data_IF_118852842454
#
_entry.id   IF_118852842454
#
_cell.length_a   1.000
_cell.length_b   1.000
_cell.length_c   1.000
_cell.angle_alpha   90.00
_cell.angle_beta   90.00
_cell.angle_gamma   90.00
#
_symmetry.space_group_name_H-M   'P 1'
#
loop_
_entity.id
_entity.type
_entity.pdbx_description
1 polymer ?
#
# COMPACT_ATOMS: atom_id res chain seq x y z
N UNK A 1 -0.32 8.26 -21.91
CA UNK A 1 -0.85 7.35 -20.66
C UNK A 1 -0.20 6.09 -20.98
N UNK A 2 0.92 5.35 -21.26
CA UNK A 2 1.38 3.78 -21.49
C UNK A 2 -0.03 3.25 -20.52
N UNK A 3 -0.90 2.69 -21.16
CA UNK A 3 -2.08 1.62 -20.29
C UNK A 3 -0.73 0.65 -20.05
N UNK A 4 -0.25 1.26 -18.88
CA UNK A 4 0.32 -0.22 -17.84
C UNK A 4 -0.65 -1.19 -17.82
N UNK A 5 -0.41 -2.63 -18.26
CA UNK A 5 -1.15 -3.91 -17.85
C UNK A 5 -0.94 -4.16 -16.30
N UNK A 6 0.24 -3.65 -15.63
CA UNK A 6 0.01 -3.44 -14.69
C UNK A 6 -1.55 -2.62 -13.83
N UNK A 7 -1.86 -1.58 -13.93
CA UNK A 7 -2.82 -0.70 -13.30
C UNK A 7 -4.22 -1.69 -14.07
N UNK A 8 -4.75 -2.39 -15.09
CA UNK A 8 -5.39 -3.15 -14.65
C UNK A 8 -5.54 -4.19 -13.98
N UNK A 9 -4.23 -5.22 -13.63
CA UNK A 9 -4.39 -6.29 -12.78
C UNK A 9 -3.95 -5.89 -11.37
N UNK A 10 -3.48 -4.68 -11.39
CA UNK A 10 -3.82 -4.31 -9.67
C UNK A 10 -5.67 -4.01 -8.96
N UNK A 11 -5.93 -3.70 -10.61
CA UNK A 11 -7.24 -3.70 -10.16
C UNK A 11 -8.36 -5.07 -10.03
N UNK A 12 -8.08 -5.87 -11.19
CA UNK A 12 -8.61 -7.60 -11.08
C UNK A 12 -8.48 -8.31 -10.28
N UNK A 13 -6.93 -7.96 -9.81
CA UNK A 13 -6.79 -9.19 -8.98
C UNK A 13 -7.63 -9.34 -7.31
N UNK A 14 -7.23 -7.84 -6.66
CA UNK A 14 -8.58 -7.90 -5.27
C UNK A 14 -9.98 -7.73 -6.13
N UNK A 15 -10.32 -7.69 -7.44
CA UNK A 15 -11.84 -7.73 -7.61
C UNK A 15 -12.37 -8.44 -7.97
N UNK A 16 -11.65 -9.41 -8.39
CA UNK A 16 -11.93 -10.85 -8.59
C UNK A 16 -12.20 -11.79 -6.94
N UNK A 17 -10.91 -11.34 -6.49
CA UNK A 17 -11.16 -12.19 -4.78
C UNK A 17 -12.32 -11.95 -4.17
N UNK A 18 -12.48 -10.48 -4.20
CA UNK A 18 -14.22 -9.63 -3.48
C UNK A 18 -15.13 -10.51 -4.27
N UNK A 19 -15.17 -10.64 -5.65
CA UNK A 19 -15.89 -11.43 -6.30
C UNK A 19 -16.35 -12.40 -6.03
N UNK A 20 -15.48 -13.48 -5.98
CA UNK A 20 -15.48 -14.85 -5.13
C UNK A 20 -16.28 -14.38 -4.09
N UNK A 21 -15.53 -13.99 -3.21
CA UNK A 21 -16.09 -13.77 -2.11
C UNK A 21 -17.50 -13.58 -1.95
N UNK A 22 -18.03 -12.63 -2.25
CA UNK A 22 -20.13 -12.27 -2.61
C UNK A 22 -20.60 -13.03 -3.40
N UNK A 23 -19.97 -14.14 -3.95
CA UNK A 23 -20.52 -15.55 -4.69
C UNK A 23 -20.68 -16.51 -3.75
N UNK A 24 -19.68 -16.47 -3.17
CA UNK A 24 -19.77 -17.73 -2.16
C UNK A 24 -20.25 -17.13 -0.79
N UNK A 25 -20.78 -16.04 -0.84
CA UNK A 25 -21.76 -15.42 0.49
C UNK A 25 -23.05 -15.09 -0.11
N UNK A 26 -23.25 -15.30 -1.20
CA UNK A 26 -24.57 -15.54 -2.03
C UNK A 26 -25.24 -16.57 -2.31
N UNK A 27 -23.70 -17.71 -2.31
CA UNK A 27 -24.21 -19.28 -2.58
C UNK A 27 -24.64 -18.94 -3.90
N UNK A 28 -24.09 -18.25 -4.88
CA UNK A 28 -24.49 -18.24 -5.87
C UNK A 28 -23.02 -19.09 -6.88
N UNK A 29 -23.47 -20.00 -7.76
CA UNK A 29 -22.06 -21.17 -8.50
C UNK A 29 -21.52 -20.17 -9.23
N UNK A 30 -20.47 -20.30 -9.46
CA UNK A 30 -19.45 -19.57 -10.57
C UNK A 30 -20.01 -20.25 -11.99
N UNK A 31 -20.44 -19.20 -13.11
CA UNK A 31 -20.61 -19.70 -14.30
C UNK A 31 -19.47 -19.23 -15.20
N UNK A 32 -18.78 -19.88 -16.17
CA UNK A 32 -17.43 -19.72 -16.62
C UNK A 32 -18.64 -19.07 -18.27
N UNK A 33 -19.78 -19.47 -18.96
CA UNK A 33 -19.85 -18.55 -19.62
C UNK A 33 -20.18 -17.00 -19.39
N UNK A 34 -20.32 -16.66 -17.59
CA UNK A 34 -20.05 -15.25 -17.01
C UNK A 34 -18.90 -14.81 -16.86
N UNK A 35 -17.99 -15.43 -17.83
CA UNK A 35 -16.40 -14.92 -17.59
C UNK A 35 -16.44 -12.91 -17.75
N UNK A 36 -16.80 -12.85 -18.97
CA UNK A 36 -17.00 -11.04 -19.69
C UNK A 36 -17.34 -10.29 -18.72
N UNK A 37 -18.91 -10.59 -18.40
CA UNK A 37 -19.78 -9.50 -17.43
C UNK A 37 -19.16 -10.08 -15.41
N UNK A 38 -18.49 -11.26 -15.41
CA UNK A 38 -17.54 -11.37 -13.83
C UNK A 38 -16.20 -10.34 -13.63
N UNK A 39 -15.43 -10.49 -14.87
CA UNK A 39 -14.47 -9.49 -15.31
C UNK A 39 -14.95 -8.00 -15.06
N UNK A 40 -15.96 -7.37 -15.91
CA UNK A 40 -16.55 -6.20 -15.65
C UNK A 40 -16.81 -6.07 -14.01
N UNK A 41 -17.13 -6.64 -13.18
CA UNK A 41 -17.74 -6.49 -12.06
C UNK A 41 -16.60 -6.46 -11.45
N UNK A 42 -15.44 -7.58 -11.14
CA UNK A 42 -14.45 -7.92 -10.73
C UNK A 42 -13.49 -5.96 -11.01
N UNK A 43 -13.38 -5.84 -12.08
CA UNK A 43 -12.60 -4.60 -12.31
C UNK A 43 -13.78 -3.21 -11.35
N UNK A 44 -14.89 -3.71 -11.47
CA UNK A 44 -15.18 -2.16 -10.44
C UNK A 44 -15.33 -1.85 -8.81
N UNK A 45 -15.34 -3.28 -8.32
CA UNK A 45 -15.02 -4.23 -7.08
C UNK A 45 -13.28 -3.43 -6.81
N UNK A 46 -12.65 -4.00 -7.42
CA UNK A 46 -11.10 -3.26 -7.97
C UNK A 46 -11.04 -2.20 -7.34
N UNK A 47 -11.69 -1.30 -8.08
CA UNK A 47 -11.75 0.17 -8.33
C UNK A 47 -12.38 0.75 -6.63
N UNK A 48 -13.34 -0.19 -6.17
CA UNK A 48 -13.71 0.02 -5.38
C UNK A 48 -12.55 -0.25 -3.65
N UNK A 49 -12.38 -1.33 -4.15
CA UNK A 49 -11.60 -1.77 -2.92
C UNK A 49 -10.13 -0.86 -2.89
N UNK A 50 -9.76 -0.09 -3.82
CA UNK A 50 -8.81 0.62 -3.94
C UNK A 50 -9.03 1.96 -3.21
N UNK A 51 -10.22 2.57 -3.13
CA UNK A 51 -10.90 4.17 -2.10
C UNK A 51 -10.76 3.21 -0.68
N UNK A 52 -11.53 2.16 -0.76
CA UNK A 52 -11.54 1.82 0.57
C UNK A 52 -9.75 1.35 1.23
N UNK A 53 -8.96 1.11 0.57
CA UNK A 53 -7.81 1.12 0.78
C UNK A 53 -7.31 2.29 1.17
N UNK A 54 -7.28 3.42 0.91
CA UNK A 54 -6.76 4.69 1.12
C UNK A 54 -7.44 5.13 2.24
N UNK A 55 -9.03 4.67 2.34
CA UNK A 55 -9.51 5.50 3.55
C UNK A 55 -8.68 4.71 4.83
N UNK A 56 -8.69 3.33 5.13
CA UNK A 56 -7.90 2.11 5.94
C UNK A 56 -6.51 2.61 5.92
N UNK A 57 -5.84 3.64 5.14
CA UNK A 57 -4.18 3.99 5.37
C UNK A 57 -4.20 4.38 6.71
N UNK A 58 -4.81 5.98 7.33
CA UNK A 58 -4.12 6.19 8.64
C UNK A 58 -4.37 4.80 9.40
N UNK A 59 -5.45 3.85 9.50
CA UNK A 59 -5.27 2.53 10.48
C UNK A 59 -4.10 1.67 10.13
N UNK A 60 -3.73 1.55 8.79
CA UNK A 60 -2.21 1.01 8.62
C UNK A 60 -1.08 1.59 9.22
N UNK A 61 -1.31 2.72 9.32
CA UNK A 61 -0.11 3.57 9.72
C UNK A 61 -0.15 3.72 11.58
N UNK A 62 -1.11 3.23 12.15
CA UNK A 62 -1.42 3.06 13.54
C UNK A 62 -0.98 1.55 13.65
N UNK A 63 -1.25 0.54 13.27
CA UNK A 63 -1.00 -0.29 12.88
C UNK A 63 0.68 -1.02 13.04
N UNK A 64 0.88 -0.13 12.23
CA UNK A 64 2.65 -0.09 11.63
C UNK A 64 3.85 0.49 12.83
N UNK A 65 2.80 1.20 13.94
CA UNK A 65 3.58 2.39 14.63
C UNK A 65 3.89 2.99 14.37
N UNK A 66 3.35 3.70 13.51
CA UNK A 66 3.59 5.61 12.96
C UNK A 66 3.84 5.12 11.09
N UNK A 67 4.22 6.37 10.73
CA UNK A 67 4.19 6.63 9.26
C UNK A 67 5.85 6.56 9.32
N UNK A 68 5.71 5.85 7.93
CA UNK A 68 7.40 5.01 7.56
C UNK A 68 8.19 6.33 7.26
N UNK A 69 7.55 7.33 6.68
CA UNK A 69 8.00 9.07 6.26
C UNK A 69 8.88 8.82 8.00
N UNK A 70 7.89 9.68 8.87
CA UNK A 70 8.32 10.12 10.08
C UNK A 70 9.43 8.91 10.70
N UNK A 71 9.55 7.84 10.80
CA UNK A 71 10.01 6.37 11.46
C UNK A 71 11.08 6.26 10.63
N UNK A 72 11.60 6.99 9.29
CA UNK A 72 12.87 6.98 8.28
C UNK A 72 13.58 8.84 8.83
N UNK A 73 12.99 9.41 8.86
CA UNK A 73 13.62 10.76 9.11
C UNK A 73 14.22 10.68 10.73
N UNK A 74 13.38 9.82 11.73
CA UNK A 74 13.78 9.51 13.10
C UNK A 74 15.11 8.58 13.16
N UNK A 75 15.62 8.08 11.94
CA UNK A 75 16.40 6.63 11.97
C UNK A 75 15.67 5.74 12.23
N UNK A 76 14.50 5.39 12.52
CA UNK A 76 14.01 4.47 12.51
C UNK A 76 13.67 3.36 11.92
N UNK A 77 14.87 3.10 10.89
CA UNK A 77 14.42 2.01 9.92
C UNK A 77 13.64 0.61 10.50
N UNK A 78 13.09 -0.20 9.32
CA UNK A 78 12.77 -1.56 9.64
C UNK A 78 14.25 -2.59 9.44
N UNK A 79 14.17 -3.51 10.14
CA UNK A 79 15.65 -4.52 10.03
C UNK A 79 16.37 -4.94 8.34
N UNK A 80 15.04 -4.77 7.16
CA UNK A 80 15.27 -4.87 5.70
C UNK A 80 15.23 -3.55 4.90
N UNK A 81 15.62 -2.34 5.59
CA UNK A 81 15.19 -0.98 4.50
C UNK A 81 15.84 0.39 5.96
N UNK A 82 17.34 0.39 6.27
CA UNK A 82 17.88 1.12 6.64
C UNK A 82 18.20 2.63 6.06
N UNK A 83 18.10 3.35 6.19
CA UNK A 83 18.44 4.76 5.82
C UNK A 83 19.29 5.31 6.50
N UNK A 84 20.87 5.83 6.09
CA UNK A 84 21.98 5.75 6.77
C UNK A 84 22.24 7.03 6.69
N UNK A 85 21.29 8.51 6.02
CA UNK A 85 21.77 9.76 5.45
C UNK A 85 20.57 10.30 6.82
N UNK A 86 19.81 10.20 7.60
CA UNK A 86 18.52 10.40 8.21
C UNK A 86 18.97 11.65 9.18
N UNK A 87 19.98 12.55 9.00
CA UNK A 87 20.33 13.36 9.98
C UNK A 87 20.72 14.55 8.93
N UNK A 88 21.13 13.68 7.57
CA UNK A 88 21.71 15.00 6.80
C UNK A 88 20.10 15.50 6.03
N UNK A 89 19.37 14.42 5.69
CA UNK A 89 18.15 14.58 4.79
C UNK A 89 17.53 15.07 5.80
N UNK A 90 17.17 15.17 7.10
CA UNK A 90 16.51 16.38 8.07
C UNK A 90 16.62 17.76 8.33
N UNK A 91 18.38 17.62 8.01
CA UNK A 91 18.84 19.02 8.39
C UNK A 91 18.50 20.07 6.99
N UNK A 92 18.35 19.21 5.59
CA UNK A 92 18.55 20.14 4.68
C UNK A 92 16.61 20.34 4.46
N UNK A 93 15.85 19.64 4.74
CA UNK A 93 14.37 19.67 4.59
C UNK A 93 13.81 20.71 5.73
N UNK A 94 14.58 20.50 6.87
CA UNK A 94 14.32 21.97 8.04
C UNK A 94 15.07 23.16 7.56
N UNK A 95 16.15 23.05 6.87
CA UNK A 95 16.51 24.17 6.02
C UNK A 95 15.49 25.06 5.34
N UNK A 96 14.37 24.26 4.53
CA UNK A 96 13.98 24.47 3.52
C UNK A 96 12.22 24.55 4.19
N UNK A 97 12.31 24.43 5.13
CA UNK A 97 10.70 24.33 5.45
C UNK A 97 10.49 25.74 6.42
N UNK A 98 8.96 25.94 6.73
CA UNK A 98 8.87 26.98 8.02
C UNK A 98 9.49 26.61 9.22
N UNK A 99 9.89 27.67 10.27
CA UNK A 99 10.25 27.27 11.56
C UNK A 99 8.91 26.40 12.24
N UNK A 100 9.13 25.21 12.45
CA UNK A 100 7.84 24.02 13.41
C UNK A 100 7.21 23.35 12.19
N UNK A 101 8.01 23.32 11.13
CA UNK A 101 7.32 22.54 9.88
C UNK A 101 6.68 21.05 10.61
N UNK A 102 5.60 20.71 10.13
CA UNK A 102 5.54 19.25 10.83
C UNK A 102 6.21 18.15 9.77
N UNK A 103 6.40 16.99 10.32
CA UNK A 103 7.24 15.85 9.60
C UNK A 103 5.99 15.49 8.02
N UNK A 104 5.04 15.60 8.29
CA UNK A 104 4.22 15.14 6.62
C UNK A 104 4.61 16.31 5.94
N UNK A 105 4.69 17.81 6.09
CA UNK A 105 5.25 18.90 5.76
C UNK A 105 6.43 18.53 5.14
N UNK A 106 7.72 18.08 5.43
CA UNK A 106 8.82 17.59 5.45
C UNK A 106 9.07 16.80 4.48
N UNK A 107 8.22 15.57 4.47
CA UNK A 107 7.81 14.81 3.54
C UNK A 107 7.59 15.26 2.27
N UNK A 108 6.32 16.33 2.24
CA UNK A 108 6.06 16.57 1.20
C UNK A 108 6.94 17.16 0.12
N UNK A 109 7.62 17.98 0.69
CA UNK A 109 8.73 18.85 0.23
C UNK A 109 9.34 17.85 -0.44
N UNK A 110 9.89 16.84 0.28
CA UNK A 110 10.85 15.92 -0.67
C UNK A 110 9.69 15.01 -1.17
N UNK A 111 9.06 15.21 -1.71
CA UNK A 111 8.00 14.42 -2.50
C UNK A 111 7.90 15.13 -3.96
N UNK A 112 7.89 16.44 -3.77
CA UNK A 112 7.69 17.72 -4.76
C UNK A 112 8.75 17.79 -5.65
N UNK A 113 10.60 17.60 -5.30
CA UNK A 113 11.52 17.07 -5.70
C UNK A 113 11.91 15.98 -6.59
N UNK A 114 11.01 15.17 -5.78
CA UNK A 114 10.87 13.35 -6.22
C UNK A 114 10.42 13.04 -7.64
N UNK A 115 9.29 14.14 -7.47
CA UNK A 115 8.32 14.16 -8.43
C UNK A 115 8.90 15.31 -10.03
N UNK A 116 9.22 16.38 -9.12
CA UNK A 116 9.99 17.51 -10.58
C UNK A 116 11.25 16.24 -11.71
N UNK A 117 11.76 15.27 -10.86
CA UNK A 117 12.99 14.54 -11.35
C UNK A 117 12.14 13.47 -12.21
N UNK A 118 10.99 13.13 -12.21
CA UNK A 118 9.80 12.23 -12.92
C UNK A 118 11.08 10.77 -12.99
N UNK A 119 11.44 10.66 -12.02
CA UNK A 119 12.32 9.31 -11.64
C UNK A 119 11.50 8.50 -11.73
N UNK A 120 11.54 7.50 -13.13
CA UNK A 120 10.35 6.25 -12.78
C UNK A 120 10.71 5.13 -11.64
N UNK A 121 11.65 4.75 -11.40
CA UNK A 121 11.54 4.03 -9.71
C UNK A 121 10.69 4.83 -9.08
N UNK A 122 10.31 6.23 -8.96
CA UNK A 122 9.87 6.34 -7.29
C UNK A 122 8.11 5.99 -7.91
N UNK A 123 7.94 6.42 -8.82
CA UNK A 123 6.30 6.04 -9.74
C UNK A 123 6.21 4.69 -9.64
N UNK A 124 7.27 3.66 -9.97
CA UNK A 124 7.01 1.95 -10.08
C UNK A 124 7.11 1.99 -8.20
N UNK A 125 7.85 2.13 -7.16
CA UNK A 125 7.48 2.13 -5.87
C UNK A 125 6.60 2.96 -5.28
N UNK A 126 5.83 3.94 -5.67
CA UNK A 126 4.52 3.94 -5.32
C UNK A 126 3.70 3.11 -5.63
N UNK A 127 3.58 2.51 -7.13
CA UNK A 127 2.29 2.03 -7.55
C UNK A 127 2.27 0.59 -7.04
N UNK A 128 3.56 0.44 -6.65
CA UNK A 128 3.41 -0.87 -5.99
C UNK A 128 3.40 -1.16 -4.37
N UNK A 129 3.45 -0.37 -3.88
CA UNK A 129 3.15 0.12 -2.17
C UNK A 129 1.39 0.24 -2.43
N UNK A 130 0.75 1.03 -3.28
CA UNK A 130 -0.48 1.23 -3.58
C UNK A 130 -1.49 -0.26 -3.81
N UNK A 131 -0.82 -0.84 -4.64
CA UNK A 131 -1.54 -2.25 -4.80
C UNK A 131 -1.20 -3.04 -3.67
N UNK A 132 -0.51 -3.12 -2.97
CA UNK A 132 -0.11 -4.04 -1.98
C UNK A 132 -0.85 -3.38 -1.08
N UNK A 133 -1.47 -2.17 -0.33
CA UNK A 133 -2.22 -1.81 0.28
C UNK A 133 -3.64 -1.96 -0.37
N UNK A 134 -4.39 -2.15 -1.06
CA UNK A 134 -5.41 -2.65 -1.64
C UNK A 134 -5.44 -4.02 -1.75
N UNK A 135 -4.17 -4.82 -1.65
CA UNK A 135 -4.23 -6.26 -1.20
C UNK A 135 -4.57 -6.41 -0.02
N UNK A 136 -3.74 -5.97 0.96
CA UNK A 136 -4.24 -6.16 2.30
C UNK A 136 -5.32 -5.84 2.86
N UNK A 137 -6.37 -4.91 2.49
CA UNK A 137 -7.51 -4.41 2.50
C UNK A 137 -8.29 -5.53 1.81
N UNK A 138 -8.31 -6.13 0.52
CA UNK A 138 -9.06 -7.36 0.16
C UNK A 138 -8.96 -8.60 1.42
N UNK A 139 -7.77 -8.99 1.42
CA UNK A 139 -7.67 -9.69 2.46
C UNK A 139 -8.21 -9.97 3.68
N UNK A 140 -7.82 -8.52 4.60
CA UNK A 140 -8.36 -8.04 5.18
C UNK A 140 -10.24 -8.39 5.91
N UNK A 141 -10.74 -7.44 4.53
CA UNK A 141 -12.15 -7.82 4.30
C UNK A 141 -12.46 -9.19 4.54
N UNK A 142 -11.64 -10.13 3.31
CA UNK A 142 -12.50 -11.39 3.61
C UNK A 142 -11.82 -11.81 4.59
N UNK A 143 -10.55 -11.97 5.39
CA UNK A 143 -10.89 -12.44 6.22
C UNK A 143 -11.50 -12.52 7.60
N UNK A 144 -12.36 -10.74 7.75
CA UNK A 144 -13.48 -10.42 8.51
C UNK A 144 -15.05 -11.51 8.59
N UNK A 145 -15.14 -11.58 6.89
CA UNK A 145 -15.84 -11.94 6.56
C UNK A 145 -16.43 -13.65 6.41
N UNK A 146 -15.12 -14.14 6.23
CA UNK A 146 -14.83 -15.64 6.21
C UNK A 146 -15.12 -16.28 7.58
N UNK A 147 -14.28 -15.29 8.70
CA UNK A 147 -14.30 -15.94 9.66
C UNK A 147 -15.78 -15.43 11.00
N UNK A 148 -15.97 -14.73 10.51
CA UNK A 148 -17.40 -14.26 10.56
C UNK A 148 -18.73 -15.35 10.02
N UNK A 149 -18.31 -15.68 9.29
CA UNK A 149 -19.43 -16.83 8.82
C UNK A 149 -19.00 -17.79 9.36
N UNK A 150 -17.77 -18.54 9.76
CA UNK A 150 -17.58 -19.68 9.91
C UNK A 150 -16.52 -19.66 11.31
N UNK A 151 -17.13 -18.91 12.03
CA UNK A 151 -16.82 -18.78 13.65
C UNK A 151 -16.24 -19.91 14.65
N UNK A 152 -16.58 -21.10 14.39
CA UNK A 152 -16.80 -22.23 14.89
C UNK A 152 -15.60 -23.11 14.32
N UNK A 153 -14.84 -22.88 13.01
CA UNK A 153 -14.06 -23.37 12.32
C UNK A 153 -12.79 -22.80 12.83
N UNK A 154 -12.01 -23.94 13.19
CA UNK A 154 -10.21 -23.10 13.89
C UNK A 154 -9.31 -22.84 12.23
N UNK A 155 -9.66 -24.22 11.06
CA UNK A 155 -9.00 -24.48 10.36
C UNK A 155 -9.08 -22.46 9.46
N UNK A 156 -10.17 -22.06 9.37
CA UNK A 156 -10.31 -20.29 8.75
C UNK A 156 -9.73 -19.25 9.67
N UNK A 157 -9.29 -19.25 10.82
CA UNK A 157 -8.17 -18.54 11.92
C UNK A 157 -6.88 -19.28 11.16
N UNK A 158 -6.51 -19.90 11.67
CA UNK A 158 -4.99 -20.97 11.59
C UNK A 158 -4.54 -20.44 9.69
N UNK A 159 -5.51 -20.47 8.90
CA UNK A 159 -4.70 -19.98 7.17
C UNK A 159 -5.21 -18.77 6.91
N UNK A 160 -6.06 -17.79 7.51
CA UNK A 160 -5.82 -16.66 7.03
C UNK A 160 -5.47 -15.86 8.39
N UNK A 161 -5.26 -15.57 9.03
CA UNK A 161 -4.14 -15.08 10.75
C UNK A 161 -3.14 -15.18 9.60
N UNK A 162 -2.04 -16.42 9.39
CA UNK A 162 -0.73 -15.97 8.65
C UNK A 162 -1.16 -15.02 7.28
N UNK A 163 -1.94 -15.51 6.67
CA UNK A 163 -1.91 -14.61 5.14
C UNK A 163 -1.97 -13.37 5.58
N UNK A 164 -2.80 -12.81 6.35
CA UNK A 164 -3.16 -11.23 6.84
C UNK A 164 -1.97 -10.95 7.13
N UNK A 165 -1.12 -11.60 8.26
CA UNK A 165 0.02 -11.24 9.10
C UNK A 165 1.11 -10.73 7.57
N UNK A 166 1.46 -12.13 6.79
CA UNK A 166 2.24 -11.93 5.66
C UNK A 166 2.11 -10.72 4.84
N UNK A 167 0.98 -10.36 4.16
CA UNK A 167 0.68 -9.53 3.62
C UNK A 167 0.94 -8.35 4.27
N UNK A 168 0.40 -8.00 5.48
CA UNK A 168 0.56 -6.89 6.29
C UNK A 168 2.35 -6.51 6.29
N UNK A 169 2.83 -7.40 6.82
CA UNK A 169 4.60 -7.65 6.66
C UNK A 169 4.68 -6.63 5.05
N UNK A 170 4.09 -7.60 4.05
CA UNK A 170 4.59 -7.16 2.68
C UNK A 170 4.36 -5.66 2.30
N UNK A 171 3.00 -5.08 2.40
CA UNK A 171 2.34 -3.69 2.61
C UNK A 171 3.91 -2.62 3.31
N UNK A 172 3.79 -3.04 4.49
CA UNK A 172 4.49 -2.24 5.64
C UNK A 172 6.19 -1.88 4.92
N UNK A 173 6.53 -3.18 4.45
CA UNK A 173 8.12 -3.10 3.91
C UNK A 173 7.83 -2.51 2.36
N UNK A 174 7.15 -2.24 1.72
CA UNK A 174 6.53 -1.79 0.29
C UNK A 174 6.82 -0.04 0.63
N UNK A 175 6.02 0.33 1.68
CA UNK A 175 5.96 1.72 1.74
C UNK A 175 7.34 2.52 2.49
N UNK A 176 8.21 1.74 3.47
CA UNK A 176 9.26 1.80 3.52
C UNK A 176 10.66 2.01 2.10
N UNK A 177 10.11 0.94 1.41
CA UNK A 177 11.03 1.04 -0.09
C UNK A 177 10.22 2.02 -0.79
N UNK A 178 9.51 2.91 -0.78
CA UNK A 178 8.85 3.65 -1.36
C UNK A 178 9.39 5.39 -0.26
N UNK A 179 8.95 5.38 0.36
CA UNK A 179 9.43 6.57 1.29
C UNK A 179 11.30 7.30 1.21
N UNK A 180 11.62 5.65 1.27
CA UNK A 180 13.45 5.91 1.76
C UNK A 180 13.50 6.24 0.00
N UNK A 181 13.26 5.53 -1.45
CA UNK A 181 13.42 5.70 -2.61
C UNK A 181 13.28 7.65 -2.82
N UNK A 182 12.02 8.06 -2.57
CA UNK A 182 11.76 9.69 -2.12
C UNK A 182 12.83 10.28 -1.67
N UNK A 183 13.48 10.18 -0.62
CA UNK A 183 14.36 10.44 0.22
C UNK A 183 15.62 11.08 -0.36
N UNK A 184 16.07 9.32 -0.92
CA UNK A 184 17.43 9.39 -1.55
C UNK A 184 17.20 10.61 -2.79
N UNK A 185 16.18 10.38 -3.74
CA UNK A 185 16.36 11.13 -4.82
C UNK A 185 16.18 12.99 -4.22
N UNK A 186 15.73 12.82 -3.31
CA UNK A 186 15.70 14.52 -2.74
C UNK A 186 17.39 14.57 -2.57
N UNK A 187 18.09 13.48 -1.89
CA UNK A 187 19.59 14.36 -1.60
C UNK A 187 20.11 14.23 -2.74
N UNK A 188 19.59 13.72 -4.05
CA UNK A 188 20.75 13.52 -4.98
C UNK A 188 20.28 14.76 -6.00
N UNK A 189 19.14 15.42 -5.74
CA UNK A 189 19.02 16.29 -6.42
C UNK A 189 19.74 17.27 -5.53
N UNK A 190 19.87 17.82 -3.98
CA UNK A 190 20.57 18.53 -3.43
C UNK A 190 22.05 19.07 -3.27
N UNK A 191 22.61 17.97 -3.69
CA UNK A 191 23.88 17.07 -3.40
C UNK A 191 24.77 17.70 -4.96
N UNK A 192 23.72 17.85 -6.09
CA UNK A 192 24.07 18.71 -7.36
C UNK A 192 23.53 19.81 -7.59
#
# INVERSE_FOLDING_TARGET
MSFKAYDILSSLIPGFLMLLLLLKLGEIPFDKDMVVPYTAIAFLLGNVMNTLSSWLEDFYFFTWGGKPSLRLLEGEGIWKVRFYHCEKAKALLLAEARPNACHDELFSIAMRYANAQKDPRVEDFNTAYAFARVLLTTVLIGTVVLIGRNYFDWRYYAILTPILFIVWLRCKQRNYYYTREVLNVYLKVKNC
#
